data_IF_447532630003
#
_entry.id   IF_447532630003
#
_cell.length_a   1.000
_cell.length_b   1.000
_cell.length_c   1.000
_cell.angle_alpha   90.00
_cell.angle_beta   90.00
_cell.angle_gamma   90.00
#
_symmetry.space_group_name_H-M   'P 1'
#
loop_
_entity.id
_entity.type
_entity.pdbx_description
1 polymer ?
#
# COMPACT_ATOMS: atom_id res chain seq x y z
N UNK A 1 -34.47 -5.15 -14.87
CA UNK A 1 -33.65 -4.53 -14.08
C UNK A 1 -32.10 -4.46 -14.70
N UNK A 2 -31.55 -3.47 -15.40
CA UNK A 2 -30.24 -3.63 -15.80
C UNK A 2 -29.59 -3.73 -14.94
N UNK A 3 -28.14 -4.58 -15.09
CA UNK A 3 -27.25 -5.05 -13.98
C UNK A 3 -26.51 -3.31 -14.02
N UNK A 4 -25.78 -3.04 -12.39
CA UNK A 4 -25.40 -1.78 -12.10
C UNK A 4 -23.60 -2.52 -11.88
N UNK A 5 -22.62 -1.85 -12.65
CA UNK A 5 -21.34 -1.66 -13.28
C UNK A 5 -20.57 -2.62 -12.11
N UNK A 6 -19.08 -3.01 -12.35
CA UNK A 6 -18.61 -3.64 -11.69
C UNK A 6 -17.33 -2.44 -11.15
N UNK A 7 -17.23 -2.15 -9.78
CA UNK A 7 -16.58 -0.97 -9.07
C UNK A 7 -15.24 -0.90 -9.62
N UNK A 8 -15.15 0.48 -10.50
CA UNK A 8 -13.96 0.61 -11.16
C UNK A 8 -12.46 0.57 -10.25
N UNK A 9 -11.80 -0.23 -10.59
CA UNK A 9 -10.26 -0.81 -9.40
C UNK A 9 -10.23 1.17 -9.90
N UNK A 10 -9.57 1.34 -8.11
CA UNK A 10 -9.07 2.77 -8.58
C UNK A 10 -7.69 2.76 -8.04
N UNK A 11 -7.21 3.16 -9.23
CA UNK A 11 -5.83 2.60 -9.53
C UNK A 11 -5.26 4.02 -9.13
N UNK A 12 -4.81 3.66 -7.44
CA UNK A 12 -4.38 5.49 -6.96
C UNK A 12 -3.22 5.32 -7.51
N UNK A 13 -2.77 4.71 -8.54
CA UNK A 13 -1.56 4.88 -9.16
C UNK A 13 -1.10 6.76 -9.43
N UNK A 14 0.01 7.39 -8.32
CA UNK A 14 0.11 8.38 -8.55
C UNK A 14 1.08 9.40 -9.80
N UNK A 15 1.35 10.04 -10.16
CA UNK A 15 1.30 10.89 -11.48
C UNK A 15 2.99 10.34 -11.62
N UNK A 16 3.54 9.50 -10.95
CA UNK A 16 4.70 8.77 -11.80
C UNK A 16 4.69 6.69 -11.67
N UNK A 17 3.34 6.69 -11.65
CA UNK A 17 3.39 5.08 -11.51
C UNK A 17 3.70 4.46 -9.90
N UNK A 18 3.44 5.44 -8.85
CA UNK A 18 3.48 5.28 -7.48
C UNK A 18 2.44 4.46 -6.76
N UNK A 19 2.55 3.57 -5.79
CA UNK A 19 1.44 3.35 -4.63
C UNK A 19 1.48 4.37 -3.46
N UNK A 20 0.38 5.04 -3.33
CA UNK A 20 0.55 5.33 -2.26
C UNK A 20 -0.01 4.78 -0.81
N UNK A 21 1.40 4.76 -0.08
CA UNK A 21 1.00 4.12 1.28
C UNK A 21 -0.54 4.42 1.85
N UNK A 22 -0.88 5.63 2.43
CA UNK A 22 -1.61 6.28 2.71
C UNK A 22 -3.47 6.68 2.24
N UNK A 23 -3.34 6.04 1.03
CA UNK A 23 -4.43 6.21 0.40
C UNK A 23 -5.13 4.58 -0.40
N UNK A 24 -3.78 3.94 -0.53
CA UNK A 24 -3.66 2.68 -1.26
C UNK A 24 -4.93 1.42 -1.53
N UNK A 25 -5.65 0.52 -1.70
CA UNK A 25 -6.39 -0.20 -0.91
C UNK A 25 -5.21 -1.38 -0.70
N UNK A 26 -5.51 -2.64 0.17
CA UNK A 26 -4.81 -3.45 0.55
C UNK A 26 -4.59 -4.58 -0.79
N UNK A 27 -5.44 -4.70 -1.53
CA UNK A 27 -5.03 -4.92 -3.28
C UNK A 27 -3.91 -4.42 -3.91
N UNK A 28 -4.02 -3.39 -3.78
CA UNK A 28 -2.85 -2.22 -4.56
C UNK A 28 -1.85 -2.45 -3.72
N UNK A 29 -1.65 -2.68 -2.50
CA UNK A 29 -0.71 -3.23 -2.13
C UNK A 29 0.16 -4.37 -2.04
N UNK A 30 -0.79 -5.03 -2.01
CA UNK A 30 -0.42 -6.15 -2.15
C UNK A 30 0.53 -7.02 -3.73
N UNK A 31 -0.08 -6.10 -4.96
CA UNK A 31 0.66 -5.87 -6.01
C UNK A 31 2.27 -5.80 -5.90
N UNK A 32 2.89 -5.11 -4.70
CA UNK A 32 4.30 -4.57 -4.54
C UNK A 32 5.43 -5.99 -4.04
N UNK A 33 6.32 -5.96 -4.60
CA UNK A 33 7.31 -6.74 -4.58
C UNK A 33 7.59 -6.88 -3.12
N UNK A 34 6.95 -8.57 -2.94
CA UNK A 34 7.26 -8.62 -1.17
C UNK A 34 6.28 -8.07 -0.37
N UNK A 35 5.32 -7.59 -0.45
CA UNK A 35 4.10 -7.32 0.33
C UNK A 35 3.10 -8.01 -0.12
N UNK A 36 2.59 -9.12 0.35
CA UNK A 36 1.72 -10.26 0.32
C UNK A 36 0.47 -9.81 1.14
N UNK A 37 -0.78 -10.37 0.54
CA UNK A 37 -1.94 -9.95 1.30
C UNK A 37 -2.15 -9.78 2.56
N UNK A 38 -1.39 -10.51 2.99
CA UNK A 38 -1.38 -10.42 4.72
C UNK A 38 -0.51 -8.93 5.23
N UNK A 39 0.54 -8.70 4.73
CA UNK A 39 1.35 -7.50 4.68
C UNK A 39 0.81 -5.97 4.40
N UNK A 40 -0.05 -6.30 3.12
CA UNK A 40 -0.79 -5.05 2.87
C UNK A 40 -2.45 -4.48 3.89
N UNK A 41 -2.82 -5.99 4.62
CA UNK A 41 -4.22 -5.80 5.43
C UNK A 41 -2.75 -4.84 6.51
N UNK A 42 -1.91 -5.69 6.96
CA UNK A 42 -1.09 -5.10 8.31
C UNK A 42 -0.75 -3.34 8.15
N UNK A 43 -0.42 -3.47 6.82
CA UNK A 43 -0.35 -1.46 6.83
C UNK A 43 -1.39 -0.72 6.63
N UNK A 44 -2.44 -1.28 6.09
CA UNK A 44 -4.08 -0.57 6.23
C UNK A 44 -4.12 -0.05 7.71
N UNK A 45 -4.05 -1.39 8.20
CA UNK A 45 -4.44 -1.53 9.60
C UNK A 45 -3.44 -0.19 10.75
N UNK A 46 -2.26 -0.58 10.46
CA UNK A 46 -1.47 0.19 11.31
C UNK A 46 -1.69 1.26 10.80
N UNK A 47 -1.61 1.98 9.65
CA UNK A 47 -2.14 3.62 9.23
C UNK A 47 -3.28 3.75 9.80
N UNK A 48 -4.39 3.50 10.02
CA UNK A 48 -5.67 3.63 10.81
C UNK A 48 -5.19 3.47 12.41
N UNK A 49 -4.58 2.48 12.98
CA UNK A 49 -4.40 2.70 14.27
C UNK A 49 -3.17 3.61 14.80
N UNK A 50 -2.13 3.85 14.04
CA UNK A 50 -0.77 4.91 14.40
C UNK A 50 -0.47 5.99 13.61
N UNK A 51 -1.68 6.18 12.33
CA UNK A 51 -2.16 7.46 12.01
C UNK A 51 -0.97 6.99 10.47
N UNK A 52 -0.61 8.01 9.72
CA UNK A 52 -0.20 7.98 8.18
C UNK A 52 1.37 7.87 8.19
N UNK A 53 1.63 7.35 7.40
CA UNK A 53 3.35 7.14 6.68
C UNK A 53 3.55 8.62 6.18
N UNK A 54 4.60 9.17 7.16
CA UNK A 54 5.00 10.36 6.89
C UNK A 54 6.53 10.11 5.87
N UNK A 55 7.17 8.75 5.74
CA UNK A 55 7.99 8.59 5.33
C UNK A 55 7.91 7.26 4.26
N UNK A 56 8.34 6.68 3.62
CA UNK A 56 8.53 4.92 3.24
C UNK A 56 9.31 3.91 4.32
N UNK A 57 10.29 4.83 4.64
CA UNK A 57 10.95 4.45 6.10
C UNK A 57 9.70 3.34 7.19
N UNK A 58 8.84 4.58 7.45
CA UNK A 58 8.37 4.04 8.50
C UNK A 58 7.32 2.70 8.43
N UNK A 59 7.02 2.19 6.87
CA UNK A 59 6.64 1.00 6.59
C UNK A 59 7.13 0.18 8.04
N UNK A 60 8.56 0.51 8.39
CA UNK A 60 9.35 -0.98 9.13
C UNK A 60 8.58 -0.70 10.35
N UNK A 61 7.83 -0.09 10.63
CA UNK A 61 7.35 -0.21 11.54
C UNK A 61 5.88 -0.92 12.04
N UNK A 62 5.46 -1.86 10.56
CA UNK A 62 4.55 -2.77 10.29
C UNK A 62 5.73 -4.04 10.90
N UNK A 63 4.62 -4.78 11.25
CA UNK A 63 5.82 -6.29 12.20
C UNK A 63 5.98 -7.02 10.54
N UNK A 64 6.99 -7.60 10.68
CA UNK A 64 7.00 -8.50 8.56
C UNK A 64 7.84 -8.17 8.01
N UNK A 65 7.91 -6.36 8.05
CA UNK A 65 8.32 -5.37 6.72
C UNK A 65 9.88 -5.39 7.37
N UNK A 66 10.71 -5.70 6.97
CA UNK A 66 12.34 -4.97 7.02
C UNK A 66 12.95 -4.18 6.33
N UNK A 67 13.96 -3.43 6.45
CA UNK A 67 14.59 -2.57 5.65
C UNK A 67 14.93 -3.38 3.94
N UNK A 68 14.58 -4.28 4.22
CA UNK A 68 15.08 -5.08 2.62
C UNK A 68 14.47 -4.59 2.06
N UNK A 69 12.47 -4.80 2.72
CA UNK A 69 11.43 -5.44 1.80
C UNK A 69 11.45 -3.51 1.46
N UNK A 70 11.63 -3.01 2.15
CA UNK A 70 11.71 -1.03 2.05
C UNK A 70 12.40 -0.53 1.03
N UNK A 71 13.66 -0.96 0.75
CA UNK A 71 14.36 -0.57 0.12
C UNK A 71 14.01 -1.48 -1.76
N UNK A 72 13.70 -2.67 -1.25
CA UNK A 72 12.73 -3.36 -3.03
C UNK A 72 11.94 -2.29 -3.71
N UNK A 73 11.05 -2.00 -2.47
CA UNK A 73 9.94 -1.04 -3.10
C UNK A 73 9.70 0.33 -3.07
N UNK A 74 10.79 0.95 -2.80
CA UNK A 74 11.27 2.57 -2.73
C UNK A 74 10.83 3.61 -3.44
N UNK A 75 11.16 2.83 -5.06
CA UNK A 75 11.15 3.72 -6.31
C UNK A 75 9.41 3.48 -6.37
N UNK A 76 8.66 2.38 -5.83
CA UNK A 76 7.59 2.04 -6.56
C UNK A 76 6.46 2.77 -5.50
N UNK A 77 6.94 3.41 -4.28
CA UNK A 77 5.92 3.85 -3.10
C UNK A 77 6.11 5.14 -2.88
N UNK A 78 4.89 5.94 -2.76
CA UNK A 78 5.04 7.45 -2.01
C UNK A 78 3.99 7.08 -0.67
N UNK A 79 4.37 8.24 0.39
CA UNK A 79 3.57 8.39 1.54
C UNK A 79 2.33 8.15 1.04
#
# INVERSE_FOLDING_TARGET
MVFSAPARRSTTKGPAGRVKLNTATSEELAELPGIGPALARAIVEDRHRRGRFTTVDALTRVRGIGPVTVERIRGLVAP
#
